data_IF_663323457782
#
_entry.id   IF_663323457782
#
_cell.length_a   1.000
_cell.length_b   1.000
_cell.length_c   1.000
_cell.angle_alpha   90.00
_cell.angle_beta   90.00
_cell.angle_gamma   90.00
#
_symmetry.space_group_name_H-M   'P 1'
#
loop_
_entity.id
_entity.type
_entity.pdbx_description
1 polymer ?
#
# COMPACT_ATOMS: atom_id res chain seq x y z
N UNK A 1 -21.19 33.31 29.34
CA UNK A 1 -20.96 34.83 30.18
C UNK A 1 -20.68 34.61 31.20
N UNK A 2 -21.45 34.02 32.41
CA UNK A 2 -21.35 33.85 33.92
C UNK A 2 -20.03 32.49 34.07
N UNK A 3 -19.86 31.38 33.29
CA UNK A 3 -18.62 30.74 32.83
C UNK A 3 -17.72 31.78 32.82
N UNK A 4 -17.26 32.43 31.89
CA UNK A 4 -16.14 32.96 31.62
C UNK A 4 -15.70 34.11 32.90
N UNK A 5 -16.99 34.91 33.39
CA UNK A 5 -16.97 35.45 34.18
C UNK A 5 -16.31 35.15 35.48
N UNK A 6 -16.27 33.69 35.94
CA UNK A 6 -16.21 32.52 37.00
C UNK A 6 -14.65 32.72 36.73
N UNK A 7 -14.16 32.10 35.50
CA UNK A 7 -13.19 31.94 34.90
C UNK A 7 -12.56 33.07 35.50
N UNK A 8 -12.49 34.04 34.99
CA UNK A 8 -11.64 34.89 35.41
C UNK A 8 -11.34 35.58 37.31
N UNK A 9 -13.00 35.20 37.20
CA UNK A 9 -12.62 35.37 38.81
C UNK A 9 -11.50 34.09 39.62
N UNK A 10 -11.93 33.25 39.34
CA UNK A 10 -10.94 32.17 39.58
C UNK A 10 -9.33 32.68 39.20
N UNK A 11 -9.31 32.85 38.24
CA UNK A 11 -7.45 33.13 38.15
C UNK A 11 -7.46 34.75 38.93
N UNK A 12 -8.50 35.67 39.27
CA UNK A 12 -7.95 37.10 40.36
C UNK A 12 -7.90 36.40 41.26
N UNK A 13 -8.08 35.50 41.76
CA UNK A 13 -8.52 34.62 43.31
C UNK A 13 -6.82 33.97 43.53
N UNK A 14 -6.81 32.99 42.21
CA UNK A 14 -4.99 32.55 42.08
C UNK A 14 -4.21 33.22 42.35
N UNK A 15 -3.88 34.53 40.93
CA UNK A 15 -3.31 35.65 41.63
C UNK A 15 -2.75 36.04 43.22
N UNK A 16 -4.41 36.28 43.85
CA UNK A 16 -4.18 36.79 45.16
C UNK A 16 -3.57 35.87 45.90
N UNK A 17 -3.97 35.00 46.16
CA UNK A 17 -2.99 33.78 46.66
C UNK A 17 -1.94 33.62 46.51
N UNK A 18 -1.39 33.57 45.56
CA UNK A 18 0.29 33.54 45.03
C UNK A 18 0.99 34.61 45.19
N UNK A 19 -0.01 36.19 46.05
CA UNK A 19 0.98 37.04 46.40
C UNK A 19 1.41 37.70 45.45
N UNK A 20 1.77 37.61 44.68
CA UNK A 20 2.10 38.26 43.18
C UNK A 20 1.62 39.88 43.09
N UNK A 21 2.16 40.43 43.12
CA UNK A 21 2.18 42.05 42.47
C UNK A 21 2.37 42.24 40.78
N UNK A 22 0.92 42.84 40.68
CA UNK A 22 1.33 43.37 39.02
C UNK A 22 2.43 44.22 38.92
N UNK A 23 3.20 43.72 37.79
CA UNK A 23 4.37 44.20 37.43
C UNK A 23 5.83 42.99 38.09
N UNK A 24 5.80 42.23 38.52
CA UNK A 24 6.57 41.22 39.17
C UNK A 24 6.96 40.61 37.80
N UNK A 25 8.35 40.43 37.64
CA UNK A 25 9.12 39.35 36.52
C UNK A 25 8.32 38.00 36.87
N UNK A 26 7.74 37.20 35.94
CA UNK A 26 7.83 35.95 36.02
C UNK A 26 8.80 34.83 35.74
N UNK A 27 8.87 34.41 37.14
CA UNK A 27 10.11 33.09 37.00
C UNK A 27 9.90 32.25 35.37
N UNK A 28 11.54 31.97 35.48
CA UNK A 28 12.16 31.79 34.59
C UNK A 28 11.82 30.30 33.46
N UNK A 29 11.31 29.84 35.04
CA UNK A 29 11.13 28.00 34.69
C UNK A 29 9.65 27.82 34.13
N UNK A 30 8.71 28.89 34.44
CA UNK A 30 6.93 28.55 33.80
C UNK A 30 7.33 29.12 32.68
N UNK A 31 8.20 29.95 32.25
CA UNK A 31 8.16 30.76 30.52
C UNK A 31 8.83 29.55 29.86
N UNK A 32 9.97 28.58 30.44
CA UNK A 32 10.53 27.43 30.12
C UNK A 32 9.16 26.34 29.79
N UNK A 33 8.72 25.91 30.70
CA UNK A 33 8.00 24.91 30.58
C UNK A 33 6.57 25.04 30.05
N UNK A 34 6.12 26.10 29.76
CA UNK A 34 5.09 26.35 29.16
C UNK A 34 5.23 26.49 27.30
N UNK A 35 6.71 27.07 26.92
CA UNK A 35 7.01 27.16 25.79
C UNK A 35 7.41 25.67 25.80
N UNK A 36 8.34 24.93 26.26
CA UNK A 36 8.20 23.46 25.40
C UNK A 36 6.97 22.59 25.84
N UNK A 37 5.96 23.00 26.63
CA UNK A 37 4.89 22.20 26.14
C UNK A 37 4.36 22.57 25.25
N UNK A 38 4.45 23.90 24.69
CA UNK A 38 3.82 24.13 23.65
C UNK A 38 4.72 23.66 22.56
N UNK A 39 5.68 23.75 22.56
CA UNK A 39 6.36 23.18 20.98
C UNK A 39 6.59 21.57 21.23
N UNK A 40 6.27 21.05 22.01
CA UNK A 40 6.41 19.36 21.99
C UNK A 40 4.79 19.15 21.15
N UNK A 41 4.24 19.74 21.86
CA UNK A 41 2.68 19.32 21.62
C UNK A 41 2.68 19.87 19.89
N UNK A 42 3.05 20.79 19.13
CA UNK A 42 3.20 21.49 17.90
C UNK A 42 4.15 19.92 17.39
N UNK A 43 5.02 19.99 17.74
CA UNK A 43 6.16 18.98 16.85
C UNK A 43 5.16 17.59 16.90
N UNK A 44 4.26 17.21 17.80
CA UNK A 44 3.88 16.07 17.79
C UNK A 44 2.72 15.95 16.95
N UNK A 45 2.09 17.08 17.11
CA UNK A 45 1.00 17.48 16.13
C UNK A 45 1.19 17.35 14.92
N UNK A 46 2.74 17.64 14.38
CA UNK A 46 3.20 17.30 12.93
C UNK A 46 3.75 16.44 12.70
N UNK A 47 4.14 15.50 13.75
CA UNK A 47 4.78 14.36 13.42
C UNK A 47 3.99 12.92 13.52
N UNK A 48 3.16 13.41 14.64
CA UNK A 48 2.16 11.80 14.75
C UNK A 48 1.47 11.34 13.34
N UNK A 49 0.84 12.42 12.57
CA UNK A 49 0.13 11.66 11.48
C UNK A 49 1.68 11.02 10.82
N UNK A 50 2.69 11.67 10.38
CA UNK A 50 3.76 10.64 9.81
C UNK A 50 4.09 9.68 10.47
N UNK A 51 4.49 9.50 12.02
CA UNK A 51 4.38 8.07 12.54
C UNK A 51 3.68 6.88 11.90
N UNK A 52 2.04 7.52 12.38
CA UNK A 52 0.94 6.38 11.73
C UNK A 52 1.20 5.77 10.21
N UNK A 53 1.59 6.66 9.45
CA UNK A 53 1.50 6.54 7.99
C UNK A 53 2.69 5.67 7.45
N UNK A 54 3.59 6.04 8.46
CA UNK A 54 5.24 4.95 8.17
C UNK A 54 4.79 3.56 8.89
N UNK A 55 4.10 3.62 9.92
CA UNK A 55 3.87 2.35 10.59
C UNK A 55 2.93 1.53 10.36
N UNK A 56 1.43 1.93 9.47
CA UNK A 56 0.41 1.13 9.61
C UNK A 56 0.87 1.00 8.01
N UNK A 57 1.29 1.08 7.39
CA UNK A 57 1.22 0.51 5.79
C UNK A 57 1.73 -1.11 5.73
N UNK A 58 2.05 -1.98 6.08
CA UNK A 58 2.18 -3.31 6.04
C UNK A 58 1.86 -3.93 4.44
N UNK A 59 3.38 -3.74 3.66
CA UNK A 59 3.90 -4.32 3.14
C UNK A 59 3.59 -6.04 2.55
N UNK A 60 2.86 -6.17 1.83
CA UNK A 60 2.51 -8.08 1.82
C UNK A 60 2.88 -8.69 0.60
N UNK A 61 3.66 -9.84 0.30
CA UNK A 61 3.90 -10.52 -0.77
C UNK A 61 2.50 -10.30 -1.68
N UNK A 62 2.99 -10.06 -3.00
CA UNK A 62 1.91 -10.03 -4.16
C UNK A 62 1.88 -11.24 -5.02
N UNK A 63 1.50 -12.08 -4.52
CA UNK A 63 1.92 -13.16 -5.85
C UNK A 63 0.46 -13.45 -6.54
N UNK A 64 0.99 -14.37 -7.63
CA UNK A 64 0.31 -14.46 -8.71
C UNK A 64 -0.68 -15.82 -8.30
N UNK A 65 -1.88 -15.87 -9.09
CA UNK A 65 -3.10 -17.29 -9.13
C UNK A 65 -2.75 -18.35 -9.57
N UNK A 66 -2.00 -17.56 -11.18
CA UNK A 66 -2.28 -18.39 -12.09
C UNK A 66 -0.71 -18.26 -13.16
N UNK A 67 -0.37 -18.70 -13.63
CA UNK A 67 0.85 -18.59 -14.38
C UNK A 67 0.57 -19.66 -15.82
N UNK A 68 0.92 -18.99 -17.00
CA UNK A 68 0.80 -19.79 -18.61
C UNK A 68 2.51 -19.63 -18.92
N UNK A 69 2.64 -20.29 -19.45
CA UNK A 69 3.81 -20.42 -20.41
C UNK A 69 3.77 -21.01 -21.76
N UNK A 70 3.88 -20.68 -23.06
CA UNK A 70 3.49 -20.72 -24.04
C UNK A 70 4.91 -20.56 -24.93
N UNK A 71 5.56 -21.77 -25.57
CA UNK A 71 6.57 -22.06 -26.29
C UNK A 71 6.24 -22.35 -27.78
N UNK A 72 6.42 -21.33 -28.89
CA UNK A 72 6.41 -21.32 -30.18
C UNK A 72 7.03 -20.87 -30.90
N UNK A 73 7.17 -21.17 -32.24
CA UNK A 73 7.95 -20.40 -33.72
C UNK A 73 6.46 -19.32 -34.29
N UNK A 74 6.93 -18.60 -35.01
CA UNK A 74 6.05 -17.63 -35.48
C UNK A 74 4.68 -17.42 -35.07
N UNK A 75 3.62 -17.75 -35.04
CA UNK A 75 2.08 -17.56 -34.84
C UNK A 75 1.90 -19.01 -34.43
N UNK A 76 2.47 -20.13 -34.29
CA UNK A 76 1.83 -21.67 -33.53
C UNK A 76 2.95 -21.99 -32.73
N UNK A 77 1.90 -22.42 -31.61
CA UNK A 77 2.60 -22.47 -30.17
C UNK A 77 3.01 -24.21 -30.65
N UNK A 78 4.23 -24.98 -29.76
CA UNK A 78 4.60 -26.21 -29.79
C UNK A 78 3.76 -26.54 -28.63
N UNK A 79 3.68 -25.85 -27.51
CA UNK A 79 3.65 -26.43 -26.15
C UNK A 79 2.98 -24.90 -25.28
N UNK A 80 1.68 -24.96 -24.66
CA UNK A 80 1.22 -24.48 -24.04
C UNK A 80 0.58 -25.23 -22.61
N UNK A 81 1.25 -24.84 -21.06
CA UNK A 81 0.97 -25.06 -20.11
C UNK A 81 0.06 -23.99 -19.38
N UNK A 82 -0.79 -24.47 -18.98
CA UNK A 82 -1.33 -22.95 -17.77
C UNK A 82 -1.59 -23.74 -16.81
N UNK A 83 -1.11 -23.15 -15.38
CA UNK A 83 -1.09 -23.71 -14.29
C UNK A 83 -1.90 -22.82 -12.98
N UNK A 84 -2.82 -23.21 -12.32
CA UNK A 84 -3.05 -22.73 -10.89
C UNK A 84 -2.57 -22.89 -9.90
N UNK A 85 -1.42 -23.83 -10.06
CA UNK A 85 -0.87 -24.96 -9.05
C UNK A 85 0.72 -24.49 -8.53
N UNK A 86 0.49 -23.42 -7.37
CA UNK A 86 1.19 -22.89 -6.85
C UNK A 86 1.85 -23.19 -5.53
N UNK A 87 2.93 -23.10 -5.25
CA UNK A 87 3.40 -23.15 -3.78
C UNK A 87 4.18 -21.58 -3.29
N UNK A 88 4.06 -21.06 -2.42
CA UNK A 88 4.27 -20.13 -1.63
C UNK A 88 5.32 -19.92 -0.53
N UNK A 89 6.13 -19.01 -0.54
CA UNK A 89 7.35 -18.80 0.59
C UNK A 89 7.88 -19.93 1.02
N UNK A 90 7.72 -20.45 2.35
CA UNK A 90 8.42 -21.51 2.79
C UNK A 90 8.86 -22.62 2.24
N UNK A 91 7.35 -23.11 1.63
CA UNK A 91 7.61 -24.76 1.06
C UNK A 91 8.37 -24.49 0.05
N UNK A 92 8.22 -23.57 -0.89
CA UNK A 92 9.12 -22.65 -2.09
C UNK A 92 10.52 -22.64 -1.73
N UNK A 93 10.85 -22.33 -0.73
CA UNK A 93 12.15 -22.51 -0.02
C UNK A 93 12.78 -23.35 0.13
N UNK A 94 12.01 -24.42 0.81
CA UNK A 94 12.43 -26.16 0.90
C UNK A 94 12.70 -27.00 -0.36
N UNK A 95 12.16 -26.75 -1.23
CA UNK A 95 12.54 -26.91 -2.39
C UNK A 95 13.68 -26.64 -3.18
N UNK A 96 14.31 -25.15 -2.89
CA UNK A 96 15.35 -24.42 -2.87
C UNK A 96 16.27 -24.28 -1.79
N UNK A 97 16.43 -25.05 -0.97
CA UNK A 97 16.96 -25.81 0.00
C UNK A 97 17.89 -26.81 -0.74
N UNK A 98 16.68 -27.66 -0.95
CA UNK A 98 16.99 -29.27 -1.99
C UNK A 98 18.10 -29.34 -3.08
N UNK A 99 18.20 -27.77 -3.42
CA UNK A 99 19.09 -27.37 -4.92
C UNK A 99 19.94 -26.93 -4.63
N UNK A 100 20.05 -26.66 -2.93
CA UNK A 100 21.61 -26.15 -2.75
C UNK A 100 21.51 -24.27 -3.32
N UNK A 101 20.61 -23.52 -3.43
CA UNK A 101 20.36 -22.28 -3.58
C UNK A 101 20.33 -21.23 -2.60
N UNK A 102 19.54 -21.84 -1.70
CA UNK A 102 18.78 -21.17 -0.70
C UNK A 102 20.26 -20.73 0.71
N UNK A 103 21.34 -20.42 0.12
CA UNK A 103 22.30 -19.83 1.10
C UNK A 103 22.35 -18.44 0.76
N UNK A 104 21.91 -18.21 -0.90
CA UNK A 104 22.21 -16.94 -1.24
C UNK A 104 21.02 -16.10 -1.31
N UNK A 105 19.98 -16.42 -0.55
CA UNK A 105 18.88 -15.88 -0.75
C UNK A 105 18.42 -14.52 1.04
N UNK A 106 18.67 -13.48 0.82
CA UNK A 106 18.24 -12.63 2.24
C UNK A 106 16.97 -13.48 2.70
N UNK A 107 17.10 -13.44 4.05
CA UNK A 107 15.69 -13.68 5.12
C UNK A 107 14.58 -12.86 4.82
N UNK A 108 14.31 -11.50 3.76
CA UNK A 108 13.02 -11.15 3.47
C UNK A 108 12.72 -11.34 2.22
N UNK A 109 13.79 -12.13 1.26
CA UNK A 109 13.33 -12.07 -0.04
C UNK A 109 12.84 -13.20 0.10
N UNK A 110 13.14 -14.24 1.24
CA UNK A 110 12.07 -15.93 1.23
C UNK A 110 10.68 -15.77 0.94
N UNK A 111 9.68 -14.76 1.27
CA UNK A 111 8.48 -14.46 1.45
C UNK A 111 7.95 -13.87 0.48
N UNK A 112 8.95 -13.75 -0.61
CA UNK A 112 8.49 -13.10 -2.18
C UNK A 112 8.67 -14.26 -2.97
N UNK A 113 9.16 -15.23 -2.87
CA UNK A 113 9.22 -16.44 -3.72
C UNK A 113 7.93 -17.12 -3.68
N UNK A 114 7.20 -17.46 -4.91
CA UNK A 114 6.63 -18.20 -5.10
C UNK A 114 7.23 -19.64 -6.35
N UNK A 115 6.55 -20.63 -5.98
CA UNK A 115 7.13 -21.93 -7.20
C UNK A 115 5.71 -22.02 -8.09
N UNK A 116 6.19 -22.33 -9.18
CA UNK A 116 4.67 -22.70 -10.29
C UNK A 116 4.92 -24.22 -10.81
N UNK A 117 4.51 -25.45 -10.80
CA UNK A 117 4.56 -26.25 -11.53
C UNK A 117 3.53 -26.68 -13.04
N UNK A 118 4.27 -27.13 -13.83
CA UNK A 118 4.08 -26.93 -15.08
C UNK A 118 3.68 -28.31 -14.89
N UNK A 119 2.59 -29.49 -15.91
CA UNK A 119 2.77 -30.86 -16.52
C UNK A 119 3.69 -30.81 -17.24
N UNK A 120 3.97 -32.22 -17.70
CA UNK A 120 4.79 -32.34 -19.05
C UNK A 120 4.40 -32.23 -20.50
N UNK A 121 3.10 -32.52 -20.36
CA UNK A 121 1.71 -32.32 -21.84
C UNK A 121 1.47 -31.16 -21.80
N UNK A 122 1.62 -30.26 -22.97
CA UNK A 122 0.85 -29.73 -23.29
C UNK A 122 -0.88 -29.97 -23.28
N UNK A 123 -1.21 -28.56 -22.69
CA UNK A 123 -3.24 -28.43 -22.84
C UNK A 123 -3.50 -28.44 -24.14
N UNK A 124 -2.82 -27.81 -25.15
CA UNK A 124 -3.22 -27.46 -26.62
C UNK A 124 -2.48 -28.80 -27.03
N UNK A 125 -3.77 -29.58 -28.29
CA UNK A 125 -2.73 -30.11 -29.32
C UNK A 125 -2.27 -29.39 -30.33
N UNK A 126 -1.05 -29.87 -30.98
CA UNK A 126 -0.54 -29.41 -31.80
C UNK A 126 -0.63 -29.72 -33.24
N UNK A 127 -1.97 -28.63 -33.75
CA UNK A 127 -2.28 -28.36 -35.27
C UNK A 127 -1.22 -27.18 -36.01
N UNK A 128 -0.91 -27.92 -36.53
CA UNK A 128 0.37 -27.03 -37.94
C UNK A 128 -0.84 -26.53 -38.73
N UNK A 129 -0.97 -25.00 -38.90
CA UNK A 129 -1.54 -24.09 -39.90
C UNK A 129 -1.83 -24.38 -41.31
N UNK A 130 -0.16 -24.71 -41.81
CA UNK A 130 -0.26 -25.35 -42.67
C UNK A 130 0.70 -26.21 -43.16
N UNK A 131 0.78 -27.36 -43.84
CA UNK A 131 1.82 -28.54 -44.00
C UNK A 131 2.88 -28.27 -44.66
N UNK A 132 3.25 -27.08 -45.21
CA UNK A 132 4.14 -26.88 -45.90
C UNK A 132 4.78 -25.16 -45.40
N UNK A 133 4.38 -24.74 -43.89
CA UNK A 133 4.44 -23.57 -43.46
C UNK A 133 5.96 -24.41 -41.97
N UNK A 134 6.26 -25.34 -42.23
CA UNK A 134 7.44 -26.16 -41.14
C UNK A 134 8.72 -25.86 -41.96
N UNK A 135 8.90 -25.06 -42.79
CA UNK A 135 9.90 -24.57 -43.92
C UNK A 135 11.35 -23.95 -43.44
N UNK A 136 11.19 -22.39 -42.42
CA UNK A 136 12.10 -21.90 -41.24
C UNK A 136 12.24 -22.08 -39.59
N UNK A 137 11.75 -23.42 -38.84
CA UNK A 137 11.89 -23.00 -37.82
C UNK A 137 13.83 -22.31 -37.06
N UNK A 138 13.37 -20.55 -37.18
CA UNK A 138 14.86 -20.39 -36.73
C UNK A 138 15.07 -19.59 -35.49
N UNK A 139 14.08 -19.45 -34.69
CA UNK A 139 13.75 -18.51 -33.53
C UNK A 139 12.56 -19.23 -32.93
N UNK A 140 12.74 -20.03 -31.42
CA UNK A 140 11.62 -19.87 -30.68
C UNK A 140 11.24 -19.14 -29.84
N UNK A 141 9.97 -18.63 -29.57
CA UNK A 141 9.32 -17.75 -28.94
C UNK A 141 9.13 -18.00 -27.34
N UNK A 142 9.57 -17.67 -26.00
CA UNK A 142 8.76 -18.35 -25.01
C UNK A 142 7.93 -17.19 -24.21
N UNK A 143 7.07 -16.99 -24.01
CA UNK A 143 6.09 -15.97 -23.75
C UNK A 143 5.37 -16.79 -22.13
N UNK A 144 5.80 -16.42 -20.91
CA UNK A 144 5.14 -16.38 -19.77
C UNK A 144 4.44 -15.44 -19.35
N UNK A 145 3.18 -15.49 -18.87
CA UNK A 145 2.18 -14.24 -18.33
C UNK A 145 1.60 -15.03 -17.24
N UNK A 146 1.60 -14.21 -16.30
CA UNK A 146 1.44 -14.37 -14.75
C UNK A 146 0.12 -13.55 -14.61
N UNK A 147 -1.21 -13.72 -13.67
CA UNK A 147 -2.61 -13.51 -13.26
C UNK A 147 -2.09 -13.16 -11.84
N UNK A 148 -2.50 -11.98 -11.49
CA UNK A 148 -2.75 -11.78 -10.05
C UNK A 148 -4.25 -11.30 -10.03
N UNK A 149 -4.51 -10.82 -8.19
CA UNK A 149 -5.42 -10.11 -8.57
C UNK A 149 -5.93 -9.08 -8.33
N UNK A 150 -7.18 -8.83 -9.20
CA UNK A 150 -7.03 -7.11 -10.07
C UNK A 150 -7.59 -6.31 -8.98
N UNK A 151 -7.51 -6.19 -8.01
CA UNK A 151 -8.02 -5.11 -6.81
C UNK A 151 -6.49 -4.31 -6.13
N UNK A 152 -5.57 -5.06 -6.68
CA UNK A 152 -4.23 -4.79 -5.66
C UNK A 152 -3.31 -3.66 -6.71
N UNK A 153 -3.50 -3.72 -8.21
CA UNK A 153 -2.84 -2.83 -9.28
C UNK A 153 -3.52 -2.71 -10.52
N UNK A 154 -2.62 -1.61 -11.35
CA UNK A 154 -3.52 -0.89 -12.04
C UNK A 154 -2.79 -2.32 -13.37
N UNK A 155 -1.85 -3.19 -13.28
CA UNK A 155 -1.23 -4.10 -14.66
C UNK A 155 -1.42 -5.41 -13.61
N UNK A 156 -3.11 -6.31 -13.57
CA UNK A 156 -2.99 -7.86 -13.25
C UNK A 156 -2.44 -8.57 -13.80
N UNK A 157 -2.43 -8.64 -14.73
CA UNK A 157 -1.78 -9.54 -16.18
C UNK A 157 -0.46 -9.08 -16.67
N UNK A 158 0.70 -9.87 -16.07
CA UNK A 158 1.82 -9.62 -16.97
C UNK A 158 1.58 -10.62 -17.67
N UNK A 159 2.98 -10.16 -18.75
CA UNK A 159 2.94 -10.53 -19.80
C UNK A 159 4.52 -10.36 -20.62
N UNK A 160 5.51 -11.46 -20.15
CA UNK A 160 6.50 -11.41 -21.08
C UNK A 160 7.02 -12.29 -22.20
N UNK A 161 7.83 -12.11 -23.56
CA UNK A 161 8.70 -12.60 -24.33
C UNK A 161 9.48 -12.92 -24.55
N UNK A 162 10.36 -13.87 -24.57
CA UNK A 162 11.55 -14.01 -24.77
C UNK A 162 12.04 -14.76 -26.24
N UNK A 163 12.82 -14.37 -27.31
CA UNK A 163 13.26 -15.25 -28.16
C UNK A 163 14.86 -15.49 -28.33
N UNK A 164 14.59 -16.94 -28.83
CA UNK A 164 15.57 -17.45 -29.06
C UNK A 164 16.00 -18.47 -30.15
N UNK A 165 16.87 -17.17 -30.55
CA UNK A 165 18.17 -18.19 -31.86
C UNK A 165 17.83 -19.49 -31.75
N UNK A 166 17.65 -20.28 -32.73
CA UNK A 166 18.10 -21.71 -32.48
C UNK A 166 19.60 -21.98 -33.38
N UNK A 167 20.41 -23.09 -32.69
CA UNK A 167 21.30 -23.49 -33.69
C UNK A 167 21.12 -24.41 -35.05
N UNK A 168 21.88 -24.72 -35.44
CA UNK A 168 21.40 -25.15 -37.08
C UNK A 168 21.86 -26.63 -37.12
N UNK A 169 22.47 -27.21 -35.78
CA UNK A 169 21.60 -28.63 -35.63
C UNK A 169 20.68 -29.12 -34.77
N UNK A 170 20.14 -28.21 -33.71
CA UNK A 170 18.97 -28.04 -33.41
C UNK A 170 17.68 -27.76 -34.33
N UNK A 171 17.61 -26.74 -35.43
CA UNK A 171 16.70 -26.41 -36.84
C UNK A 171 16.72 -28.19 -37.19
N UNK A 172 17.85 -28.77 -37.57
CA UNK A 172 17.64 -30.14 -38.33
C UNK A 172 17.25 -31.11 -37.53
N UNK A 173 17.13 -31.02 -36.41
CA UNK A 173 16.95 -31.97 -35.82
C UNK A 173 14.93 -31.63 -35.41
N UNK A 174 14.85 -30.70 -35.33
CA UNK A 174 13.20 -30.22 -35.52
C UNK A 174 12.85 -30.47 -36.78
N UNK A 175 13.29 -30.73 -37.87
CA UNK A 175 12.51 -30.78 -39.14
C UNK A 175 12.40 -32.70 -38.98
N UNK A 176 13.53 -33.16 -38.81
CA UNK A 176 13.58 -34.68 -38.80
C UNK A 176 12.38 -34.61 -37.59
N UNK A 177 12.17 -34.51 -36.89
CA UNK A 177 11.44 -34.98 -36.14
C UNK A 177 9.62 -34.53 -35.90
N UNK A 178 9.53 -33.36 -37.21
CA UNK A 178 8.14 -32.96 -37.76
C UNK A 178 7.71 -33.82 -39.05
N UNK A 179 8.81 -34.20 -39.86
CA UNK A 179 8.75 -35.06 -40.84
C UNK A 179 8.47 -36.71 -40.27
N UNK A 180 9.04 -36.91 -39.30
CA UNK A 180 9.06 -38.50 -39.22
C UNK A 180 7.92 -39.02 -37.86
N UNK A 181 7.29 -37.74 -37.11
CA UNK A 181 6.23 -37.42 -36.42
C UNK A 181 6.44 -37.44 -34.88
N UNK A 182 7.80 -38.29 -34.38
CA UNK A 182 8.13 -38.20 -33.15
C UNK A 182 9.75 -38.12 -33.13
N UNK A 183 9.93 -38.01 -31.96
CA UNK A 183 11.43 -37.53 -31.57
C UNK A 183 11.75 -36.36 -30.56
N UNK A 184 13.03 -36.52 -29.90
CA UNK A 184 13.30 -35.89 -28.58
C UNK A 184 14.52 -34.80 -29.37
N UNK A 185 13.99 -33.24 -28.86
CA UNK A 185 15.14 -32.26 -29.12
C UNK A 185 15.49 -31.46 -28.06
N UNK A 186 16.97 -31.25 -27.38
CA UNK A 186 17.46 -30.77 -26.33
C UNK A 186 17.52 -29.09 -26.61
N UNK A 187 16.61 -27.94 -25.94
CA UNK A 187 16.47 -26.58 -25.93
C UNK A 187 16.63 -26.13 -24.96
N UNK A 188 17.33 -24.82 -24.78
CA UNK A 188 17.39 -23.80 -23.62
C UNK A 188 16.44 -22.31 -23.80
N UNK A 189 14.90 -22.68 -23.63
CA UNK A 189 14.26 -21.31 -24.17
C UNK A 189 13.51 -21.02 -22.87
N UNK A 190 13.63 -21.93 -21.62
CA UNK A 190 12.67 -21.49 -20.84
C UNK A 190 13.24 -20.58 -19.54
N UNK A 191 13.23 -19.66 -19.54
CA UNK A 191 13.64 -19.16 -17.94
C UNK A 191 13.09 -19.56 -16.78
N UNK A 192 13.75 -20.71 -15.82
CA UNK A 192 13.11 -21.22 -14.84
C UNK A 192 12.97 -19.97 -13.29
N UNK A 193 13.37 -18.76 -13.67
CA UNK A 193 13.72 -17.42 -12.79
C UNK A 193 13.34 -16.56 -13.49
N UNK A 194 11.88 -15.82 -12.64
CA UNK A 194 11.63 -14.78 -13.05
C UNK A 194 11.51 -13.68 -11.88
N UNK A 195 11.56 -12.61 -12.72
CA UNK A 195 10.94 -11.36 -11.35
C UNK A 195 9.76 -10.95 -11.60
N UNK A 196 9.29 -10.78 -11.06
CA UNK A 196 7.65 -10.21 -11.51
C UNK A 196 7.32 -9.08 -10.62
N UNK A 197 7.80 -7.80 -10.78
CA UNK A 197 7.04 -6.09 -10.55
C UNK A 197 6.43 -5.89 -10.75
N UNK A 198 5.40 -4.70 -10.16
CA UNK A 198 4.32 -3.97 -9.96
C UNK A 198 4.27 -3.33 -11.38
N UNK A 199 5.20 -3.53 -12.30
CA UNK A 199 5.29 -2.14 -13.06
C UNK A 199 4.96 -2.84 -14.82
N UNK A 200 4.41 -4.13 -14.69
CA UNK A 200 3.67 -4.60 -15.58
C UNK A 200 4.38 -5.36 -16.45
N UNK A 201 5.50 -5.65 -16.43
CA UNK A 201 6.57 -6.70 -17.13
C UNK A 201 7.23 -7.16 -16.45
N UNK A 202 7.39 -8.84 -16.62
CA UNK A 202 8.09 -9.86 -16.30
C UNK A 202 9.89 -9.50 -16.53
N UNK A 203 10.77 -9.55 -15.39
CA UNK A 203 11.81 -9.37 -15.82
C UNK A 203 12.64 -10.62 -15.36
N UNK A 204 13.72 -10.69 -15.57
CA UNK A 204 14.82 -11.82 -14.94
C UNK A 204 15.16 -11.62 -13.71
N UNK A 205 15.25 -12.55 -12.78
CA UNK A 205 15.73 -12.87 -11.67
C UNK A 205 17.33 -11.86 -11.72
N UNK A 206 17.54 -11.07 -10.68
CA UNK A 206 18.41 -10.17 -10.25
C UNK A 206 19.28 -11.11 -9.60
N UNK A 207 20.58 -11.57 -9.86
CA UNK A 207 21.19 -12.79 -9.25
C UNK A 207 20.56 -14.23 -9.26
N UNK A 208 20.28 -14.79 -10.76
CA UNK A 208 20.15 -16.17 -11.03
C UNK A 208 21.64 -17.06 -10.56
N UNK A 209 21.04 -18.22 -9.84
CA UNK A 209 22.79 -19.00 -9.25
C UNK A 209 23.42 -19.58 -10.98
N UNK A 210 24.45 -19.00 -10.81
CA UNK A 210 24.96 -19.40 -12.23
C UNK A 210 24.76 -20.98 -12.88
N UNK A 211 25.02 -21.47 -12.00
CA UNK A 211 24.56 -23.37 -12.15
C UNK A 211 23.51 -23.57 -12.72
N UNK A 212 22.62 -23.00 -12.24
CA UNK A 212 20.89 -23.30 -13.01
C UNK A 212 20.37 -22.67 -14.06
N UNK A 213 21.53 -21.80 -14.51
CA UNK A 213 20.99 -20.65 -15.45
C UNK A 213 20.99 -22.42 -17.15
N UNK A 214 21.29 -22.69 -17.25
CA UNK A 214 21.61 -23.70 -18.28
C UNK A 214 21.02 -24.86 -18.11
N UNK A 215 19.65 -25.42 -17.74
CA UNK A 215 19.09 -26.11 -17.50
C UNK A 215 18.65 -27.18 -18.92
N UNK A 216 19.28 -27.97 -19.35
CA UNK A 216 18.41 -28.14 -20.67
C UNK A 216 17.24 -29.00 -20.99
N UNK A 217 16.09 -28.39 -21.59
CA UNK A 217 14.98 -28.38 -21.04
C UNK A 217 14.71 -29.22 -22.57
N UNK A 218 13.53 -30.63 -22.63
CA UNK A 218 14.04 -31.69 -23.74
C UNK A 218 12.26 -31.40 -24.49
N UNK A 219 12.40 -30.78 -25.78
CA UNK A 219 11.07 -31.41 -26.94
C UNK A 219 10.78 -32.26 -26.86
N UNK A 220 10.04 -32.88 -27.07
CA UNK A 220 9.49 -34.58 -27.16
C UNK A 220 8.14 -34.47 -28.28
N UNK A 221 8.10 -34.63 -29.51
CA UNK A 221 6.44 -35.02 -30.34
C UNK A 221 6.05 -36.06 -29.88
N UNK A 222 4.98 -36.10 -29.89
CA UNK A 222 4.71 -37.61 -29.55
C UNK A 222 2.67 -37.41 -30.54
N UNK A 223 2.69 -38.36 -31.04
CA UNK A 223 1.15 -38.93 -32.00
C UNK A 223 0.74 -39.77 -31.34
N UNK A 224 -0.71 -39.40 -30.76
CA UNK A 224 -1.85 -40.05 -30.42
C UNK A 224 -2.87 -40.23 -31.32
N UNK A 225 -3.41 -42.04 -31.88
CA UNK A 225 -4.59 -42.08 -32.32
C UNK A 225 -6.17 -42.00 -31.86
N UNK A 226 -6.59 -41.47 -31.77
CA UNK A 226 -8.31 -41.20 -30.56
C UNK A 226 -9.15 -41.51 -31.73
N UNK A 227 -9.67 -42.36 -31.03
CA UNK A 227 -11.26 -43.12 -32.19
C UNK A 227 -12.41 -42.32 -30.95
N UNK A 228 -13.22 -41.63 -31.78
CA UNK A 228 -14.73 -40.98 -31.30
C UNK A 228 -15.82 -41.40 -31.74
N UNK A 229 -16.60 -42.23 -31.95
CA UNK A 229 -17.79 -42.41 -32.76
C UNK A 229 -17.44 -42.44 -34.34
N UNK A 230 -16.09 -44.13 -34.24
CA UNK A 230 -15.95 -44.48 -35.30
C UNK A 230 -14.70 -42.84 -36.20
N UNK A 231 -14.75 -42.27 -35.59
CA UNK A 231 -13.76 -41.22 -36.25
C UNK A 231 -12.82 -41.47 -35.75
N UNK A 232 -11.30 -41.64 -36.15
CA UNK A 232 -10.20 -42.06 -35.73
C UNK A 232 -9.53 -40.66 -36.40
N UNK A 233 -8.85 -40.19 -35.34
CA UNK A 233 -8.26 -38.61 -35.27
C UNK A 233 -6.74 -38.99 -34.80
N UNK A 234 -6.01 -38.41 -35.74
CA UNK A 234 -4.19 -38.20 -34.70
C UNK A 234 -4.04 -37.29 -34.63
N UNK A 235 -4.07 -37.15 -33.15
CA UNK A 235 -3.06 -35.78 -32.59
C UNK A 235 -2.15 -35.79 -32.06
N UNK A 236 -1.22 -34.80 -32.48
CA UNK A 236 0.29 -34.54 -32.60
C UNK A 236 0.06 -33.81 -31.12
N UNK A 237 0.98 -33.74 -30.09
CA UNK A 237 1.37 -33.11 -29.03
C UNK A 237 2.75 -32.99 -28.85
N UNK A 238 3.40 -31.68 -28.21
CA UNK A 238 4.40 -31.41 -27.88
C UNK A 238 4.65 -32.44 -26.08
N UNK A 239 5.24 -32.50 -25.39
CA UNK A 239 5.60 -32.30 -24.10
C UNK A 239 7.06 -31.94 -24.08
N UNK A 240 7.23 -31.47 -22.49
CA UNK A 240 8.59 -30.44 -22.71
C UNK A 240 8.51 -30.94 -21.01
N UNK A 241 10.09 -31.28 -20.85
CA UNK A 241 10.28 -32.17 -19.82
C UNK A 241 11.69 -31.50 -19.29
N UNK A 242 11.91 -31.34 -18.10
CA UNK A 242 12.79 -30.87 -16.87
C UNK A 242 13.54 -32.06 -16.94
N UNK A 243 15.11 -32.16 -18.11
CA UNK A 243 16.11 -33.64 -17.56
C UNK A 243 15.87 -34.64 -18.83
N UNK A 244 16.75 -35.56 -17.88
CA UNK A 244 16.58 -36.45 -18.81
C UNK A 244 15.17 -37.51 -18.74
N UNK A 245 14.74 -37.39 -18.04
CA UNK A 245 13.47 -37.88 -17.46
C UNK A 245 11.86 -37.65 -18.04
N UNK A 246 11.37 -38.35 -18.76
CA UNK A 246 10.28 -38.24 -19.99
C UNK A 246 8.83 -37.94 -19.16
N UNK A 247 8.56 -37.68 -18.02
CA UNK A 247 7.85 -37.68 -17.06
C UNK A 247 7.81 -36.18 -16.10
N UNK A 248 8.96 -35.94 -16.14
CA UNK A 248 9.06 -34.63 -14.93
C UNK A 248 8.44 -32.90 -15.87
N UNK A 249 7.41 -32.29 -15.40
CA UNK A 249 7.54 -31.43 -15.66
C UNK A 249 8.36 -30.06 -15.51
N UNK A 250 8.01 -29.37 -16.19
CA UNK A 250 9.23 -28.09 -16.02
C UNK A 250 8.44 -27.08 -14.40
N UNK A 251 9.23 -26.55 -13.86
CA UNK A 251 9.23 -26.10 -12.04
C UNK A 251 9.87 -24.79 -12.36
N UNK A 252 8.83 -23.56 -12.24
CA UNK A 252 9.01 -21.94 -12.29
C UNK A 252 9.27 -21.12 -11.22
N UNK A 253 10.46 -20.69 -11.05
CA UNK A 253 9.99 -19.63 -9.34
C UNK A 253 10.52 -18.41 -10.19
N UNK A 254 9.31 -17.44 -9.41
CA UNK A 254 9.04 -16.09 -9.61
C UNK A 254 9.04 -15.44 -8.21
N UNK A 255 10.00 -14.43 -8.57
CA UNK A 255 10.00 -13.50 -7.49
C UNK A 255 9.37 -11.99 -7.25
N UNK A 256 8.43 -12.40 -6.05
CA UNK A 256 7.36 -11.31 -5.99
C UNK A 256 7.85 -9.71 -5.66
N UNK A 257 7.16 -8.90 -5.91
CA UNK A 257 7.03 -7.59 -5.18
C UNK A 257 6.25 -7.57 -3.37
N UNK A 258 6.54 -6.67 -2.89
CA UNK A 258 5.60 -6.66 -1.81
C UNK A 258 4.52 -5.43 -2.43
N UNK A 259 3.75 -5.09 -2.11
CA UNK A 259 2.51 -4.16 -2.63
C UNK A 259 1.59 -3.70 -1.09
N UNK A 260 1.69 -2.54 -1.13
CA UNK A 260 0.54 -1.67 0.09
C UNK A 260 -0.74 -2.96 0.05
N UNK A 261 -1.40 -2.96 0.99
CA UNK A 261 -2.34 -3.02 0.92
C UNK A 261 -3.71 -2.63 2.03
N UNK A 262 -4.98 -2.42 1.62
CA UNK A 262 -5.82 -1.54 2.36
C UNK A 262 -5.65 -0.19 1.82
N UNK A 263 -6.22 0.99 2.47
CA UNK A 263 -6.16 2.40 2.65
C UNK A 263 -5.21 2.94 2.22
N UNK A 264 -4.05 2.34 2.57
CA UNK A 264 -2.16 2.58 2.13
C UNK A 264 -2.48 2.53 0.31
N UNK A 265 -2.25 0.74 -0.32
CA UNK A 265 -2.75 0.74 -1.74
C UNK A 265 -3.58 2.04 -2.43
N UNK A 266 -4.62 2.65 -1.69
CA UNK A 266 -5.21 3.81 -2.63
C UNK A 266 -4.74 5.12 -2.62
N UNK A 267 -3.81 5.04 -2.09
CA UNK A 267 -2.92 6.45 -1.41
C UNK A 267 -1.62 6.23 -1.86
N UNK A 268 -0.98 5.23 -2.34
CA UNK A 268 0.55 5.28 -2.42
C UNK A 268 0.87 5.31 -3.81
N UNK A 269 0.31 5.71 -5.02
CA UNK A 269 0.36 6.31 -6.00
C UNK A 269 1.13 8.20 -5.85
N UNK A 270 0.39 9.31 -4.90
CA UNK A 270 0.32 10.07 -4.68
C UNK A 270 0.18 10.91 -3.76
N UNK A 271 -1.41 10.45 -3.51
CA UNK A 271 -2.67 10.98 -2.49
C UNK A 271 -1.95 11.08 -1.12
N UNK A 272 -0.80 10.22 -0.90
CA UNK A 272 -0.34 10.03 0.86
C UNK A 272 0.38 11.99 1.41
N UNK A 273 1.08 12.22 0.38
CA UNK A 273 1.57 13.68 0.68
C UNK A 273 -0.05 14.61 0.80
N UNK A 274 -0.72 14.45 -0.35
CA UNK A 274 -1.94 15.62 0.02
C UNK A 274 -2.47 14.96 1.23
N UNK A 275 -3.07 14.05 1.36
CA UNK A 275 -3.17 13.38 3.30
C UNK A 275 -2.63 14.37 4.04
N UNK A 276 -1.45 13.96 3.85
CA UNK A 276 -0.60 14.90 5.04
C UNK A 276 -0.85 16.15 5.43
N UNK A 277 -0.41 16.76 3.95
CA UNK A 277 -0.72 18.03 3.79
C UNK A 277 -1.98 18.83 4.32
N UNK A 278 -2.55 18.12 3.84
CA UNK A 278 -4.29 18.51 4.20
C UNK A 278 -4.81 18.02 5.73
N UNK A 279 -4.14 17.27 6.22
CA UNK A 279 -4.29 17.38 8.15
C UNK A 279 -3.49 18.24 8.53
N UNK A 280 -2.33 18.73 8.28
CA UNK A 280 -1.25 19.71 8.54
C UNK A 280 -2.07 21.44 8.74
N UNK A 281 -2.23 21.40 7.33
CA UNK A 281 -3.12 22.67 6.91
C UNK A 281 -4.30 22.58 7.79
N UNK A 282 -5.30 21.91 8.31
CA UNK A 282 -6.00 22.11 8.57
C UNK A 282 -6.19 22.10 10.16
N UNK A 283 -5.03 21.68 11.02
CA UNK A 283 -4.29 22.01 12.00
C UNK A 283 -3.93 22.95 12.53
N UNK A 284 -3.33 23.79 10.75
CA UNK A 284 -2.64 24.91 11.20
C UNK A 284 -3.75 26.02 11.08
N UNK A 285 -5.10 25.96 10.67
CA UNK A 285 -6.00 27.07 10.73
C UNK A 285 -6.73 27.00 12.08
N UNK A 286 -6.87 25.64 12.40
CA UNK A 286 -7.50 25.83 14.50
C UNK A 286 -6.69 26.47 14.66
N UNK A 287 -5.60 26.70 14.72
CA UNK A 287 -4.27 26.96 15.58
C UNK A 287 -4.58 28.78 15.74
N UNK A 288 -4.35 28.61 14.32
CA UNK A 288 -4.62 30.48 14.02
C UNK A 288 -5.94 30.84 14.24
N UNK A 289 -7.05 29.97 13.80
CA UNK A 289 -8.62 30.27 14.57
C UNK A 289 -8.43 30.77 16.17
N UNK A 290 -7.54 29.69 16.99
CA UNK A 290 -7.46 30.38 18.80
C UNK A 290 -6.87 31.08 19.18
N UNK A 291 -5.74 31.61 18.57
CA UNK A 291 -4.81 32.70 18.13
C UNK A 291 -5.66 34.08 18.05
N UNK A 292 -6.06 34.19 16.95
CA UNK A 292 -6.87 35.20 16.46
C UNK A 292 -8.26 35.62 17.55
N UNK A 293 -8.93 34.30 17.78
CA UNK A 293 -10.28 34.84 18.63
C UNK A 293 -9.25 35.30 20.30
N UNK A 294 -8.39 34.82 20.79
CA UNK A 294 -7.86 35.53 21.96
C UNK A 294 -8.08 37.10 21.98
N UNK A 295 -7.42 37.53 20.97
CA UNK A 295 -7.62 38.75 20.49
C UNK A 295 -9.17 39.66 20.62
N UNK A 296 -9.78 39.28 20.23
CA UNK A 296 -11.48 39.72 20.12
C UNK A 296 -11.85 39.28 21.73
N UNK A 297 -11.52 38.41 22.89
CA UNK A 297 -11.68 38.42 23.87
C UNK A 297 -11.35 39.32 24.77
N UNK A 298 -10.10 39.87 24.64
CA UNK A 298 -9.44 40.97 25.77
C UNK A 298 -10.48 41.64 26.13
N UNK A 299 -11.61 42.35 25.95
CA UNK A 299 -12.49 43.16 26.74
C UNK A 299 -12.80 42.29 28.00
N UNK A 300 -13.48 40.91 28.15
CA UNK A 300 -13.66 39.96 28.57
C UNK A 300 -13.32 39.63 29.81
N UNK A 301 -12.14 39.04 29.20
CA UNK A 301 -10.52 38.67 30.05
C UNK A 301 -9.87 39.40 31.04
N UNK A 302 -9.30 40.41 29.90
CA UNK A 302 -9.06 41.55 31.15
C UNK A 302 -9.08 41.95 32.14
N UNK A 303 -10.76 42.10 32.53
CA UNK A 303 -11.16 42.66 33.84
C UNK A 303 -10.26 42.13 35.20
N UNK A 304 -10.87 43.72 35.37
CA UNK A 304 -9.44 43.69 37.25
C UNK A 304 -10.37 43.64 38.57
N UNK A 305 -11.69 43.41 38.04
CA UNK A 305 -12.96 43.11 39.30
C UNK A 305 -14.05 42.36 38.54
N UNK A 306 -14.59 41.66 39.09
CA UNK A 306 -15.71 40.53 38.46
C UNK A 306 -16.43 40.52 39.44
N UNK A 307 -16.76 41.12 40.56
CA UNK A 307 -17.66 40.50 41.66
C UNK A 307 -19.38 41.00 41.33
N UNK A 308 -19.14 42.65 40.77
CA UNK A 308 -20.09 42.91 40.41
C UNK A 308 -21.02 42.51 39.08
N UNK A 309 -20.82 42.25 38.26
CA UNK A 309 -20.91 41.75 37.26
C UNK A 309 -21.74 39.76 37.47
N UNK A 310 -20.78 39.20 38.39
CA UNK A 310 -21.26 38.14 39.06
C UNK A 310 -22.36 38.46 39.71
N UNK A 311 -22.40 39.04 40.83
CA UNK A 311 -23.63 39.50 41.42
C UNK A 311 -24.94 39.66 40.71
N UNK A 312 -25.02 40.90 39.26
CA UNK A 312 -26.12 40.68 38.68
C UNK A 312 -26.30 39.68 38.14
N UNK A 313 -25.37 38.50 37.27
CA UNK A 313 -25.93 37.41 37.12
C UNK A 313 -26.52 36.46 37.90
N UNK A 314 -26.19 36.35 39.34
CA UNK A 314 -27.01 35.99 40.50
C UNK A 314 -27.86 35.96 40.92
N UNK A 315 -28.29 37.38 40.65
CA UNK A 315 -29.68 38.43 40.94
C UNK A 315 -30.83 38.15 39.79
N UNK A 316 -30.04 37.57 38.69
CA UNK A 316 -31.29 36.74 37.68
C UNK A 316 -31.22 35.49 37.74
N UNK A 317 -30.20 34.89 38.17
CA UNK A 317 -30.99 33.33 38.92
C UNK A 317 -31.12 33.31 39.73
N UNK A 318 -31.23 34.03 40.75
CA UNK A 318 -32.36 34.12 41.71
C UNK A 318 -34.02 34.36 41.36
N UNK A 319 -33.43 35.50 40.79
CA UNK A 319 -34.92 36.06 40.43
C UNK A 319 -35.68 34.66 39.55
N UNK A 320 -34.93 33.84 38.84
CA UNK A 320 -35.69 32.73 38.64
C UNK A 320 -35.79 31.54 38.95
N UNK A 321 -35.14 31.71 40.36
CA UNK A 321 -35.67 30.50 41.38
C UNK A 321 -36.85 31.03 42.01
N UNK A 322 -37.63 32.13 42.46
CA UNK A 322 -38.61 32.57 42.37
C UNK A 322 -39.83 32.79 42.13
N UNK A 323 -38.95 32.96 40.46
CA UNK A 323 -40.51 32.46 39.35
C UNK A 323 -40.83 34.33 39.02
N UNK A 324 -39.93 35.24 39.63
CA UNK A 324 -40.35 36.46 39.35
C UNK A 324 -39.91 37.11 38.48
N UNK A 325 -40.91 36.66 36.63
CA UNK A 325 -40.29 36.51 35.68
C UNK A 325 -39.95 38.55 34.87
N UNK A 326 -41.06 39.50 35.81
CA UNK A 326 -40.83 41.02 35.39
C UNK A 326 -39.58 41.44 35.75
N UNK A 327 -38.94 40.73 37.01
CA UNK A 327 -37.74 40.96 37.64
C UNK A 327 -36.50 40.39 36.62
N UNK A 328 -36.58 39.29 36.55
CA UNK A 328 -35.51 38.86 35.61
C UNK A 328 -35.48 39.23 34.43
N UNK A 329 -36.55 39.97 33.73
CA UNK A 329 -36.91 40.36 32.42
C UNK A 329 -35.84 41.56 32.63
N UNK A 330 -36.10 42.57 33.69
CA UNK A 330 -35.98 43.64 34.11
C UNK A 330 -34.32 43.82 34.65
N UNK A 331 -33.63 42.67 35.04
CA UNK A 331 -32.04 42.62 35.36
C UNK A 331 -31.58 42.24 34.07
N UNK A 332 -32.17 41.28 33.37
CA UNK A 332 -31.34 40.61 32.47
C UNK A 332 -30.95 41.94 31.04
N UNK A 333 -32.53 42.86 31.38
CA UNK A 333 -32.11 43.51 30.12
C UNK A 333 -31.00 44.86 30.69
N UNK A 334 -31.22 45.34 31.95
CA UNK A 334 -30.18 45.82 32.41
C UNK A 334 -28.37 45.22 31.96
N UNK A 335 -28.33 44.08 32.30
CA UNK A 335 -27.13 43.57 32.01
C UNK A 335 -26.85 43.56 30.72
N UNK A 336 -27.66 43.41 29.40
CA UNK A 336 -27.00 43.16 28.33
C UNK A 336 -27.16 45.05 27.67
N UNK A 337 -27.70 45.96 28.43
CA UNK A 337 -27.10 47.19 28.12
C UNK A 337 -25.90 47.61 28.47
N UNK A 338 -25.71 47.42 29.99
CA UNK A 338 -24.08 47.41 30.03
C UNK A 338 -23.20 46.37 29.04
N UNK A 339 -23.55 45.06 28.70
CA UNK A 339 -22.44 44.47 27.73
C UNK A 339 -22.67 45.29 26.25
N UNK A 340 -23.38 46.14 26.29
CA UNK A 340 -23.31 46.80 25.07
C UNK A 340 -22.25 48.03 24.67
N UNK A 341 -22.27 48.69 26.09
CA UNK A 341 -21.08 49.62 26.18
C UNK A 341 -20.03 49.50 26.85
N UNK A 342 -18.77 49.47 26.56
CA UNK A 342 -17.36 48.75 26.98
C UNK A 342 -16.53 49.99 27.85
N UNK A 343 -17.55 51.49 27.96
CA UNK A 343 -17.15 52.43 28.74
C UNK A 343 -17.60 52.31 30.26
N UNK A 344 -18.73 51.64 30.29
CA UNK A 344 -19.72 51.53 31.61
C UNK A 344 -18.86 50.41 32.23
N UNK A 345 -18.44 48.83 31.40
CA UNK A 345 -17.63 47.77 31.89
C UNK A 345 -16.52 48.31 32.32
N UNK A 346 -15.91 49.07 32.09
CA UNK A 346 -14.74 49.48 32.37
C UNK A 346 -15.00 50.11 33.99
N UNK A 347 -16.00 51.27 33.84
CA UNK A 347 -16.31 51.85 34.82
C UNK A 347 -17.02 51.25 36.09
N UNK A 348 -17.71 49.95 35.93
CA UNK A 348 -17.94 49.02 37.21
C UNK A 348 -17.04 48.18 37.62
N UNK A 349 -16.03 47.95 36.76
CA UNK A 349 -15.03 46.40 37.10
C UNK A 349 -13.64 47.40 37.41
N UNK A 350 -13.59 48.61 37.50
CA UNK A 350 -12.50 49.26 38.62
C UNK A 350 -12.60 49.14 39.85
N UNK A 351 -11.19 48.67 40.03
CA UNK A 351 -10.94 48.36 41.50
C UNK A 351 -11.22 49.70 42.58
N UNK A 352 -11.90 49.31 43.45
CA UNK A 352 -12.03 50.21 44.77
C UNK A 352 -10.41 50.46 45.55
N UNK A 353 -9.89 51.31 45.34
CA UNK A 353 -8.87 51.62 45.60
C UNK A 353 -8.53 52.03 47.60
#
# INVERSE_FOLDING_TARGET
FYSELFSVKCEAVARERENRRIGQKQPWHVKLVEGIIMFVGLVALVWFPLLILSSWAPNTPYYSNTSMVQIGFNTEYLWSGQTTNHVDSEAAVEDLRAMNVSTLLDSDSRQLIQRFWFDATSDTPWQPVNDGATSNITSLRTTITMARDGKLTAFPIITSSWDYRLDNVTINRFNQIIQNGYGRVAVNVVKKWVSVPTNGQITDAENPPAELLNATIYLTLQSRTVSVNNVTTGLRYWTLTDGADSTTGIKIFSFCTRVPIGFSAALASNGLVGLYLGIVLSIGRFLRLWVSAAISRIWLDDMPTVDKLMTMCEDIFIARQYNDLLLEEHLYNELIQLLRDPIRIIDITKKES
#
